data_IF_690207733416
#
_entry.id   IF_690207733416
#
_cell.length_a   1.000
_cell.length_b   1.000
_cell.length_c   1.000
_cell.angle_alpha   90.00
_cell.angle_beta   90.00
_cell.angle_gamma   90.00
#
_symmetry.space_group_name_H-M   'P 1'
#
loop_
_entity.id
_entity.type
_entity.pdbx_description
1 polymer ?
#
# COMPACT_ATOMS: atom_id res chain seq x y z
N UNK A 1 13.37 -43.53 -15.30
CA UNK A 1 12.97 -41.99 -15.50
C UNK A 1 14.07 -41.55 -14.67
N UNK A 2 15.01 -41.27 -15.65
CA UNK A 2 16.67 -40.10 -15.05
C UNK A 2 15.83 -38.82 -15.35
N UNK A 3 15.72 -38.07 -13.97
CA UNK A 3 15.14 -36.79 -14.04
C UNK A 3 16.43 -35.59 -13.93
N UNK A 4 17.15 -35.41 -15.38
CA UNK A 4 17.78 -34.90 -15.46
C UNK A 4 17.89 -33.15 -15.09
N UNK A 5 18.72 -32.91 -13.83
CA UNK A 5 18.71 -31.91 -12.47
C UNK A 5 19.75 -31.26 -13.78
N UNK A 6 18.73 -30.52 -14.78
CA UNK A 6 20.01 -29.28 -15.18
C UNK A 6 20.38 -28.05 -14.06
N UNK A 7 21.95 -28.15 -13.67
CA UNK A 7 22.75 -27.21 -12.82
C UNK A 7 21.65 -25.60 -13.64
N UNK A 8 21.29 -25.55 -12.39
CA UNK A 8 21.03 -24.59 -11.90
C UNK A 8 21.81 -23.22 -12.17
N UNK A 9 21.79 -22.81 -13.76
CA UNK A 9 22.77 -21.62 -13.86
C UNK A 9 22.02 -20.51 -13.12
N UNK A 10 22.74 -19.54 -12.35
CA UNK A 10 22.74 -18.59 -11.54
C UNK A 10 22.95 -17.70 -12.73
N UNK A 11 21.20 -17.75 -13.19
CA UNK A 11 21.00 -16.68 -14.07
C UNK A 11 20.45 -15.18 -13.45
N UNK A 12 21.12 -14.12 -14.35
CA UNK A 12 20.53 -12.64 -13.76
C UNK A 12 19.13 -12.68 -13.76
N UNK A 13 18.28 -13.43 -14.45
CA UNK A 13 16.93 -13.64 -14.52
C UNK A 13 16.12 -14.19 -13.08
N UNK A 14 17.01 -15.17 -12.44
CA UNK A 14 16.66 -15.87 -11.30
C UNK A 14 17.05 -14.87 -10.09
N UNK A 15 18.22 -14.30 -10.06
CA UNK A 15 18.38 -13.27 -9.55
C UNK A 15 17.14 -11.96 -9.32
N UNK A 16 17.11 -11.54 -10.41
CA UNK A 16 15.86 -10.17 -10.81
C UNK A 16 14.93 -10.85 -10.27
N UNK A 17 14.02 -12.53 -10.37
CA UNK A 17 13.10 -12.75 -9.59
C UNK A 17 13.10 -12.90 -8.45
N UNK A 18 14.10 -13.21 -7.55
CA UNK A 18 14.42 -13.48 -5.75
C UNK A 18 14.40 -11.87 -5.44
N UNK A 19 15.02 -10.75 -6.30
CA UNK A 19 14.55 -9.72 -5.53
C UNK A 19 13.58 -9.14 -5.66
N UNK A 20 12.84 -9.60 -6.90
CA UNK A 20 11.32 -8.98 -7.24
C UNK A 20 10.25 -9.79 -6.14
N UNK A 21 10.70 -11.21 -6.03
CA UNK A 21 9.43 -11.17 -4.91
C UNK A 21 9.75 -11.08 -3.48
N UNK A 22 10.94 -10.74 -2.84
CA UNK A 22 11.34 -10.46 -1.81
C UNK A 22 10.45 -8.90 -1.84
N UNK A 23 10.79 -7.57 -2.78
CA UNK A 23 10.49 -6.78 -2.96
C UNK A 23 8.58 -6.92 -2.60
N UNK A 24 7.65 -7.86 -3.69
CA UNK A 24 6.42 -7.86 -3.58
C UNK A 24 6.53 -8.10 -2.49
N UNK A 25 6.73 -8.81 -1.33
CA UNK A 25 6.40 -9.50 0.01
C UNK A 25 6.05 -8.14 0.57
N UNK A 26 7.69 -7.20 0.89
CA UNK A 26 7.41 -6.09 1.60
C UNK A 26 6.24 -5.01 1.41
N UNK A 27 6.16 -4.78 0.12
CA UNK A 27 5.42 -3.75 -0.16
C UNK A 27 4.10 -4.41 -0.90
N UNK A 28 3.66 -5.38 -0.57
CA UNK A 28 2.13 -5.81 -1.09
C UNK A 28 1.34 -5.27 -0.56
N UNK A 29 0.89 -4.48 0.64
CA UNK A 29 -0.24 -3.57 0.93
C UNK A 29 0.04 -2.42 0.14
N UNK A 30 0.99 -1.79 -0.58
CA UNK A 30 0.64 -0.67 -1.21
C UNK A 30 0.85 -0.98 -2.42
N UNK A 31 1.33 -2.17 -3.20
CA UNK A 31 0.98 -2.82 -4.39
C UNK A 31 -0.13 -2.75 -4.95
N UNK A 32 -0.93 -3.65 -3.49
CA UNK A 32 -2.68 -4.05 -3.79
C UNK A 32 -3.42 -2.62 -4.08
N UNK A 33 -2.92 -1.76 -2.68
CA UNK A 33 -3.78 -0.60 -2.72
C UNK A 33 -3.51 0.52 -4.50
N UNK A 34 -2.54 0.65 -5.26
CA UNK A 34 -2.42 0.93 -6.05
C UNK A 34 -2.73 0.69 -7.14
N UNK A 35 -2.67 -0.69 -7.33
CA UNK A 35 -3.62 -1.52 -8.38
C UNK A 35 -5.39 -1.54 -7.90
N UNK A 36 -5.32 -1.63 -6.82
CA UNK A 36 -7.03 -1.75 -6.67
C UNK A 36 -7.32 0.09 -6.74
N UNK A 37 -6.66 1.01 -6.64
CA UNK A 37 -7.52 2.58 -6.98
C UNK A 37 -7.45 2.09 -9.19
N UNK A 38 -6.44 1.89 -9.61
CA UNK A 38 -6.56 1.79 -11.07
C UNK A 38 -7.48 0.59 -11.66
N UNK A 39 -7.95 -0.33 -11.18
CA UNK A 39 -9.08 -1.42 -11.30
C UNK A 39 -10.35 -0.34 -11.31
N UNK A 40 -10.02 0.08 -9.83
CA UNK A 40 -11.03 0.58 -9.55
C UNK A 40 -11.76 1.73 -10.29
N UNK A 41 -10.52 2.63 -11.02
CA UNK A 41 -10.64 4.01 -12.02
C UNK A 41 -11.28 3.41 -13.66
N UNK A 42 -10.82 1.98 -13.65
CA UNK A 42 -11.08 1.50 -14.99
C UNK A 42 -12.19 0.85 -14.69
N UNK A 43 -13.06 0.76 -13.69
CA UNK A 43 -13.66 -0.18 -13.87
C UNK A 43 -15.38 0.98 -13.38
N UNK A 44 -15.42 1.94 -13.10
CA UNK A 44 -15.86 2.70 -13.22
C UNK A 44 -17.36 2.37 -14.05
N UNK A 45 -18.55 2.26 -13.56
CA UNK A 45 -19.97 2.58 -14.88
C UNK A 45 -19.78 4.22 -14.99
N UNK A 46 -19.99 4.37 -16.16
CA UNK A 46 -21.07 5.24 -16.44
C UNK A 46 -21.75 6.02 -15.14
N UNK A 47 -21.77 6.96 -14.53
CA UNK A 47 -22.81 7.13 -13.34
C UNK A 47 -24.12 7.15 -13.81
N UNK A 48 -24.42 6.61 -12.96
CA UNK A 48 -26.16 6.34 -13.58
C UNK A 48 -27.13 7.41 -13.63
N UNK A 49 -27.82 7.75 -15.11
CA UNK A 49 -27.80 8.91 -15.57
C UNK A 49 -29.19 9.69 -14.71
N UNK A 50 -30.11 9.00 -13.75
CA UNK A 50 -30.59 9.28 -12.87
C UNK A 50 -30.34 10.18 -11.63
N UNK A 51 -29.07 9.51 -11.08
CA UNK A 51 -28.51 10.01 -10.01
C UNK A 51 -27.75 11.70 -11.11
N UNK A 52 -27.35 11.41 -11.75
CA UNK A 52 -26.63 13.06 -12.76
C UNK A 52 -27.78 13.61 -12.94
N UNK A 53 -28.89 13.23 -13.30
CA UNK A 53 -30.40 14.15 -13.34
C UNK A 53 -31.27 15.19 -11.83
N UNK A 54 -31.06 13.96 -10.80
CA UNK A 54 -31.44 14.33 -9.54
C UNK A 54 -30.74 15.13 -8.76
N UNK A 55 -28.96 15.42 -8.85
CA UNK A 55 -28.26 16.28 -8.66
C UNK A 55 -28.10 17.67 -9.59
N UNK A 56 -28.70 17.44 -10.59
CA UNK A 56 -29.08 18.99 -11.77
C UNK A 56 -30.16 19.63 -11.05
N UNK A 57 -31.44 18.68 -10.44
CA UNK A 57 -32.51 19.03 -10.46
C UNK A 57 -32.33 19.67 -9.02
N UNK A 58 -31.48 18.60 -7.52
CA UNK A 58 -31.27 19.63 -6.68
C UNK A 58 -30.10 21.57 -6.70
N UNK A 59 -29.54 20.98 -7.15
CA UNK A 59 -28.48 22.63 -7.96
C UNK A 59 -29.57 23.51 -8.39
N UNK A 60 -30.58 23.14 -9.30
CA UNK A 60 -31.66 24.30 -9.94
C UNK A 60 -32.75 24.65 -8.34
N UNK A 61 -33.06 23.70 -7.88
CA UNK A 61 -34.07 24.17 -6.78
C UNK A 61 -33.53 24.70 -5.91
N UNK A 62 -32.28 24.72 -5.41
CA UNK A 62 -31.15 25.19 -4.66
C UNK A 62 -31.56 26.54 -4.95
N UNK A 63 -30.67 26.97 -6.17
CA UNK A 63 -30.48 28.07 -6.83
C UNK A 63 -31.81 29.25 -6.54
N UNK A 64 -33.06 28.56 -6.75
CA UNK A 64 -34.46 29.06 -6.73
C UNK A 64 -34.91 29.60 -5.69
N UNK A 65 -34.34 28.57 -4.41
CA UNK A 65 -34.42 28.69 -3.09
C UNK A 65 -33.97 29.77 -2.45
N UNK A 66 -32.55 30.70 -3.21
CA UNK A 66 -31.59 31.56 -2.40
C UNK A 66 -32.24 32.59 -3.19
N UNK A 67 -33.04 32.63 -4.34
CA UNK A 67 -33.97 33.53 -4.88
C UNK A 67 -35.10 34.32 -4.57
N UNK A 68 -35.71 33.91 -3.31
CA UNK A 68 -36.87 33.55 -2.88
C UNK A 68 -36.46 34.02 -1.00
N UNK A 69 -37.01 35.32 -1.13
CA UNK A 69 -36.91 35.86 0.36
C UNK A 69 -37.45 34.86 1.36
N UNK A 70 -37.08 34.31 2.33
CA UNK A 70 -37.86 34.03 3.33
C UNK A 70 -39.08 34.65 3.96
N UNK A 71 -38.76 36.26 4.13
CA UNK A 71 -39.40 36.97 5.28
C UNK A 71 -40.51 37.44 4.12
N UNK A 72 -40.27 37.80 2.80
CA UNK A 72 -40.74 38.14 1.82
C UNK A 72 -42.42 37.01 1.35
N UNK A 73 -41.83 36.03 0.58
CA UNK A 73 -42.71 34.91 0.58
C UNK A 73 -42.38 33.42 0.93
N UNK A 74 -42.45 33.43 2.48
CA UNK A 74 -42.85 32.54 2.69
C UNK A 74 -43.12 31.14 2.58
N UNK A 75 -44.84 31.30 1.98
CA UNK A 75 -45.27 29.53 1.85
C UNK A 75 -44.61 29.61 0.33
N UNK A 76 -43.93 30.14 -0.41
CA UNK A 76 -43.54 30.04 -1.39
C UNK A 76 -42.37 29.12 -1.26
N UNK A 77 -41.08 29.89 -0.23
CA UNK A 77 -40.03 29.56 0.16
C UNK A 77 -40.28 28.18 0.80
N UNK A 78 -40.92 27.79 1.88
CA UNK A 78 -41.45 26.51 2.23
C UNK A 78 -41.77 25.35 1.34
N UNK A 79 -42.37 25.68 0.69
CA UNK A 79 -43.31 24.79 -1.15
C UNK A 79 -41.36 23.99 -1.30
N UNK A 80 -40.82 25.24 -1.93
CA UNK A 80 -39.46 24.91 -2.43
C UNK A 80 -38.77 24.31 -1.39
N UNK A 81 -38.44 24.42 -0.43
CA UNK A 81 -37.88 24.08 0.71
C UNK A 81 -38.35 22.26 0.91
N UNK A 82 -39.52 22.29 0.84
CA UNK A 82 -40.01 20.72 0.71
C UNK A 82 -39.52 19.66 -0.44
N UNK A 83 -39.89 20.54 -1.47
CA UNK A 83 -39.26 19.29 -2.87
C UNK A 83 -37.88 19.53 -3.09
N UNK A 84 -37.14 20.46 -2.44
CA UNK A 84 -35.81 20.02 -2.22
C UNK A 84 -35.72 19.29 -1.30
N UNK A 85 -36.03 19.25 0.03
CA UNK A 85 -35.88 17.79 0.86
C UNK A 85 -36.33 16.69 -0.10
N UNK A 86 -37.38 16.67 -0.48
CA UNK A 86 -37.58 15.15 -1.02
C UNK A 86 -37.17 15.01 -2.34
N UNK A 87 -36.41 16.07 -2.90
CA UNK A 87 -35.55 15.34 -3.94
C UNK A 87 -34.07 14.88 -3.31
N UNK A 88 -33.32 15.59 -2.22
CA UNK A 88 -32.65 14.93 -1.68
C UNK A 88 -32.51 13.94 -0.96
N UNK A 89 -33.75 13.58 -0.35
CA UNK A 89 -34.05 12.03 0.24
C UNK A 89 -34.13 11.10 -0.94
N UNK A 90 -34.83 11.23 -1.86
CA UNK A 90 -34.81 10.25 -3.45
C UNK A 90 -33.27 9.99 -4.02
N UNK A 91 -32.62 11.18 -3.83
CA UNK A 91 -31.03 10.93 -4.29
C UNK A 91 -30.25 10.41 -2.64
N UNK A 92 -30.71 10.21 -1.63
CA UNK A 92 -30.03 9.34 -0.51
C UNK A 92 -30.81 8.17 -0.72
N UNK A 93 -31.65 8.05 -0.85
CA UNK A 93 -31.85 6.72 -1.35
C UNK A 93 -31.79 5.81 -2.51
N UNK A 94 -31.30 6.58 -3.51
CA UNK A 94 -30.90 5.83 -5.26
C UNK A 94 -29.52 5.65 -4.85
N UNK A 95 -28.59 6.56 -3.57
CA UNK A 95 -27.39 6.53 -3.14
C UNK A 95 -27.32 5.32 -2.63
N UNK A 96 -28.31 5.32 -1.61
CA UNK A 96 -28.28 3.43 -1.20
C UNK A 96 -28.07 2.59 -1.25
N UNK A 97 -29.41 2.38 -2.75
CA UNK A 97 -29.45 1.46 -3.39
C UNK A 97 -28.33 1.20 -4.40
N UNK A 98 -27.40 2.32 -4.44
CA UNK A 98 -26.43 2.35 -5.34
C UNK A 98 -25.04 1.82 -3.93
N UNK A 99 -25.09 1.57 -2.90
CA UNK A 99 -24.26 0.80 -2.30
C UNK A 99 -23.61 -0.26 -2.19
N UNK A 100 -24.45 -1.00 -3.67
CA UNK A 100 -24.01 -1.74 -4.42
C UNK A 100 -22.27 -1.33 -4.67
N UNK A 101 -21.71 -0.39 -5.01
CA UNK A 101 -20.94 0.22 -5.27
C UNK A 101 -19.63 0.30 -4.14
N UNK A 102 -19.70 0.20 -3.16
CA UNK A 102 -18.83 -0.14 -1.55
C UNK A 102 -18.91 -1.29 -1.83
N UNK A 103 -19.80 -2.52 -1.75
CA UNK A 103 -19.86 -3.53 -2.18
C UNK A 103 -18.58 -3.97 -3.17
N UNK A 104 -19.57 -3.50 -4.44
CA UNK A 104 -18.54 -3.52 -5.62
C UNK A 104 -16.95 -3.84 -5.61
N UNK A 105 -16.87 -2.54 -5.05
CA UNK A 105 -15.16 -1.86 -4.68
C UNK A 105 -14.79 -2.70 -3.65
N UNK A 106 -15.39 -3.59 -2.65
CA UNK A 106 -14.79 -4.28 -1.84
C UNK A 106 -14.42 -5.86 -2.43
N UNK A 107 -15.34 -6.25 -3.15
CA UNK A 107 -15.41 -6.83 -4.00
C UNK A 107 -14.07 -6.97 -4.91
N UNK A 108 -13.81 -6.19 -6.09
CA UNK A 108 -12.71 -6.03 -6.85
C UNK A 108 -11.52 -5.73 -5.60
N UNK A 109 -11.58 -4.99 -4.21
CA UNK A 109 -9.67 -5.36 -3.59
C UNK A 109 -9.97 -6.44 -3.09
N UNK A 110 -10.96 -7.59 -3.11
CA UNK A 110 -10.81 -8.82 -2.41
C UNK A 110 -10.16 -9.71 -3.63
N UNK A 111 -11.09 -9.60 -4.89
CA UNK A 111 -10.18 -10.29 -6.14
C UNK A 111 -8.82 -9.75 -6.28
N UNK A 112 -8.44 -8.26 -6.35
CA UNK A 112 -7.48 -8.31 -6.74
C UNK A 112 -6.44 -8.90 -5.58
N UNK A 113 -6.60 -8.57 -4.36
CA UNK A 113 -5.57 -9.10 -3.27
C UNK A 113 -5.51 -10.67 -3.54
N UNK A 114 -6.63 -11.55 -3.94
CA UNK A 114 -6.17 -13.34 -4.29
C UNK A 114 -5.47 -13.44 -5.57
N UNK A 115 -5.76 -12.35 -6.39
CA UNK A 115 -4.65 -12.58 -7.40
C UNK A 115 -3.24 -12.35 -7.53
N UNK A 116 -3.15 -11.55 -6.81
CA UNK A 116 -1.70 -10.85 -6.15
C UNK A 116 -1.34 -11.82 -5.69
N UNK A 117 -2.44 -12.34 -4.70
CA UNK A 117 -1.13 -13.63 -3.48
C UNK A 117 -0.85 -14.71 -4.47
N UNK A 118 -1.95 -15.31 -5.52
CA UNK A 118 -1.79 -16.02 -6.31
C UNK A 118 -0.86 -15.97 -7.23
N UNK A 119 -0.57 -14.49 -7.51
CA UNK A 119 1.16 -14.50 -8.32
C UNK A 119 1.74 -14.41 -7.21
N UNK A 120 1.82 -14.23 -6.36
CA UNK A 120 2.77 -14.13 -5.26
C UNK A 120 3.41 -15.76 -4.90
N UNK A 121 2.30 -16.54 -5.04
CA UNK A 121 2.82 -18.10 -4.47
C UNK A 121 3.47 -18.76 -5.48
N UNK A 122 2.80 -18.35 -6.70
CA UNK A 122 3.36 -18.70 -8.00
C UNK A 122 5.09 -18.15 -8.16
N UNK A 123 5.22 -16.94 -8.12
CA UNK A 123 6.64 -16.62 -7.89
C UNK A 123 7.58 -17.28 -6.63
N UNK A 124 7.06 -17.31 -5.74
CA UNK A 124 7.42 -17.97 -4.49
C UNK A 124 8.00 -19.51 -4.81
N UNK A 125 7.09 -20.10 -5.41
CA UNK A 125 6.87 -21.71 -6.06
C UNK A 125 8.73 -21.81 -7.33
N UNK A 126 8.71 -20.42 -7.99
CA UNK A 126 9.71 -20.51 -8.96
C UNK A 126 11.06 -20.28 -8.62
N UNK A 127 10.97 -19.56 -7.18
CA UNK A 127 12.08 -19.09 -6.30
C UNK A 127 12.68 -20.14 -5.50
N UNK A 128 11.88 -21.11 -5.14
CA UNK A 128 11.83 -22.13 -3.83
C UNK A 128 13.34 -22.94 -4.21
N UNK A 129 13.84 -23.36 -5.47
CA UNK A 129 14.80 -24.04 -5.83
C UNK A 129 15.96 -23.34 -5.96
N UNK A 130 16.17 -22.32 -5.31
CA UNK A 130 16.97 -20.97 -5.25
C UNK A 130 17.76 -21.08 -3.96
N UNK A 131 19.17 -21.55 -3.70
CA UNK A 131 19.57 -21.81 -2.20
C UNK A 131 20.68 -20.69 -2.53
N UNK A 132 21.08 -19.99 -1.81
CA UNK A 132 21.92 -19.10 -1.37
C UNK A 132 23.29 -19.31 -0.85
N UNK A 133 23.31 -20.25 0.53
CA UNK A 133 24.66 -20.89 1.42
C UNK A 133 24.18 -21.96 2.21
N UNK A 134 24.76 -23.32 2.98
CA UNK A 134 24.62 -23.75 4.17
C UNK A 134 25.00 -23.45 5.40
N UNK A 135 23.87 -23.35 6.44
CA UNK A 135 24.64 -22.74 7.83
C UNK A 135 24.07 -24.41 8.52
N UNK A 136 24.94 -24.90 9.91
CA UNK A 136 24.75 -25.67 10.67
C UNK A 136 23.45 -25.64 11.19
N UNK A 137 22.30 -26.86 11.41
CA UNK A 137 21.21 -26.57 11.58
C UNK A 137 21.15 -25.93 13.50
N UNK A 138 21.75 -26.60 13.72
CA UNK A 138 22.09 -26.30 15.38
C UNK A 138 22.53 -24.90 15.77
N UNK A 139 22.65 -24.01 15.17
CA UNK A 139 22.88 -22.60 15.41
C UNK A 139 21.61 -21.67 15.33
N UNK A 140 20.54 -21.83 14.18
CA UNK A 140 19.09 -20.86 14.00
C UNK A 140 17.96 -21.96 15.18
N UNK A 141 18.00 -22.93 15.73
CA UNK A 141 16.95 -23.61 16.11
C UNK A 141 16.40 -22.88 17.15
N UNK A 142 15.02 -22.74 17.46
CA UNK A 142 13.74 -23.48 16.40
C UNK A 142 13.67 -22.72 15.29
N UNK A 143 14.17 -21.16 14.99
CA UNK A 143 13.85 -20.37 14.00
C UNK A 143 14.38 -20.66 12.26
N UNK A 144 15.08 -21.78 12.24
CA UNK A 144 15.81 -22.49 11.35
C UNK A 144 14.64 -22.39 9.55
N UNK A 145 13.58 -22.76 10.30
CA UNK A 145 12.23 -22.77 9.10
C UNK A 145 12.36 -21.03 8.32
N UNK A 146 12.11 -20.10 9.45
CA UNK A 146 12.10 -19.16 8.87
C UNK A 146 13.01 -18.75 7.33
N UNK A 147 14.90 -19.58 7.62
CA UNK A 147 15.47 -19.05 6.50
C UNK A 147 15.49 -20.01 5.79
N UNK A 148 14.99 -21.36 5.78
CA UNK A 148 14.73 -22.03 4.60
C UNK A 148 13.33 -21.79 3.80
N UNK A 149 12.60 -20.75 4.24
CA UNK A 149 11.43 -20.26 3.34
C UNK A 149 12.05 -19.82 2.43
N UNK A 150 10.83 -20.08 0.93
CA UNK A 150 10.23 -20.74 0.86
C UNK A 150 10.43 -22.40 0.63
N UNK A 151 11.44 -23.12 0.65
CA UNK A 151 11.97 -23.69 0.41
C UNK A 151 12.14 -25.12 1.51
N UNK A 152 10.66 -25.30 2.25
CA UNK A 152 10.58 -26.06 3.22
C UNK A 152 10.58 -27.39 2.78
N UNK A 153 9.71 -27.86 1.86
CA UNK A 153 9.85 -28.98 1.22
C UNK A 153 10.91 -29.45 0.01
N UNK A 154 12.13 -28.84 0.11
CA UNK A 154 13.53 -29.61 -0.38
C UNK A 154 14.18 -28.83 -2.16
N UNK A 155 15.45 -28.48 -1.69
CA UNK A 155 16.40 -29.17 -2.54
C UNK A 155 17.35 -29.90 -1.42
N UNK A 156 17.69 -31.61 -1.88
CA UNK A 156 18.83 -31.93 -1.25
C UNK A 156 20.38 -31.15 -1.47
N UNK A 157 20.46 -29.69 -1.56
CA UNK A 157 21.35 -29.13 -2.20
C UNK A 157 22.93 -29.16 -1.09
N UNK A 158 22.26 -29.37 0.01
CA UNK A 158 23.36 -28.99 1.40
C UNK A 158 23.34 -30.20 1.97
N UNK A 159 24.61 -30.95 2.89
CA UNK A 159 24.05 -32.15 3.60
C UNK A 159 23.37 -31.80 5.04
N UNK A 160 23.25 -33.33 5.55
CA UNK A 160 22.00 -32.89 6.44
C UNK A 160 22.32 -32.66 7.73
N UNK A 161 23.56 -32.24 8.03
CA UNK A 161 23.87 -31.73 9.08
C UNK A 161 23.63 -30.41 9.31
N UNK A 162 23.59 -29.54 7.48
CA UNK A 162 22.89 -28.37 7.16
C UNK A 162 21.98 -28.00 6.97
N UNK A 163 20.85 -26.59 7.23
CA UNK A 163 20.39 -25.84 6.59
C UNK A 163 20.74 -25.05 5.75
N UNK A 164 19.48 -25.44 4.66
CA UNK A 164 19.78 -24.27 3.37
C UNK A 164 18.91 -23.21 3.71
N UNK A 165 19.73 -22.12 3.42
CA UNK A 165 19.37 -20.33 3.41
C UNK A 165 18.84 -20.29 2.32
N UNK A 166 17.18 -20.05 1.95
CA UNK A 166 16.25 -19.70 0.86
C UNK A 166 17.42 -18.24 0.08
N UNK A 167 17.85 -17.85 -1.09
CA UNK A 167 17.79 -16.94 -1.59
C UNK A 167 17.12 -15.65 -1.38
N UNK A 168 15.69 -16.30 -1.24
CA UNK A 168 14.79 -15.17 -0.87
C UNK A 168 14.66 -14.83 0.43
N UNK A 169 15.26 -15.33 1.61
CA UNK A 169 14.87 -15.02 2.71
C UNK A 169 16.52 -14.21 3.38
N UNK A 170 17.26 -14.51 2.37
CA UNK A 170 18.34 -13.37 2.50
C UNK A 170 18.17 -12.32 1.69
N UNK A 171 17.36 -12.27 0.35
CA UNK A 171 17.05 -11.06 -0.30
C UNK A 171 16.01 -9.99 0.92
N UNK A 172 15.00 -10.55 1.25
CA UNK A 172 13.79 -10.20 2.07
C UNK A 172 14.88 -9.33 3.45
N UNK A 173 15.78 -10.29 3.90
CA UNK A 173 16.25 -9.45 5.34
C UNK A 173 17.10 -8.37 4.42
N UNK A 174 17.83 -8.54 3.69
CA UNK A 174 18.43 -7.41 2.77
C UNK A 174 17.77 -6.34 2.52
N UNK A 175 16.71 -6.23 1.83
CA UNK A 175 16.04 -5.20 1.75
C UNK A 175 15.43 -4.82 3.04
N UNK A 176 14.91 -5.32 3.88
CA UNK A 176 14.96 -5.17 5.38
C UNK A 176 14.71 -4.00 5.96
N UNK A 177 16.94 -4.39 6.07
CA UNK A 177 17.52 -3.82 6.87
C UNK A 177 17.70 -2.99 5.69
N UNK A 178 18.14 -2.40 4.92
CA UNK A 178 18.28 -1.09 3.89
C UNK A 178 17.43 -0.34 3.92
N UNK A 179 16.12 -0.88 4.08
CA UNK A 179 14.71 0.17 4.64
C UNK A 179 14.84 0.33 6.09
N UNK A 180 15.07 -0.07 6.85
CA UNK A 180 15.64 0.52 8.33
C UNK A 180 16.39 1.16 8.35
N UNK A 181 17.36 1.04 7.99
CA UNK A 181 18.83 2.28 7.69
C UNK A 181 18.71 3.38 7.42
N UNK A 182 17.92 3.28 5.97
CA UNK A 182 17.52 4.54 5.22
C UNK A 182 16.61 5.11 5.63
N UNK A 183 15.14 4.48 6.51
CA UNK A 183 14.57 5.44 7.55
C UNK A 183 15.04 6.10 9.05
N UNK A 184 16.69 4.76 9.48
CA UNK A 184 16.88 5.59 10.59
C UNK A 184 17.27 7.10 9.81
N UNK A 185 18.30 6.56 8.86
CA UNK A 185 19.30 8.07 8.38
C UNK A 185 18.40 9.34 8.33
N UNK A 186 16.93 9.20 7.44
CA UNK A 186 16.13 10.26 7.20
C UNK A 186 15.74 10.97 8.80
N UNK A 187 15.80 9.75 9.66
CA UNK A 187 14.72 10.34 11.35
C UNK A 187 16.30 11.16 11.65
N UNK A 188 16.90 10.26 11.55
CA UNK A 188 18.54 11.43 12.43
C UNK A 188 18.74 13.05 11.53
N UNK A 189 18.52 13.02 9.69
CA UNK A 189 18.67 13.70 8.96
C UNK A 189 17.52 15.66 9.88
N UNK A 190 16.13 14.56 9.69
CA UNK A 190 15.27 15.22 10.05
C UNK A 190 15.15 16.11 11.08
N UNK A 191 16.42 15.59 12.33
CA UNK A 191 16.48 16.11 13.49
C UNK A 191 17.79 17.12 13.68
N UNK A 192 18.05 17.15 12.75
CA UNK A 192 19.73 18.31 12.80
C UNK A 192 19.32 19.64 12.42
N UNK A 193 18.12 19.80 12.25
CA UNK A 193 18.20 21.37 11.73
C UNK A 193 17.88 22.28 13.07
N UNK A 194 17.81 21.95 14.49
CA UNK A 194 16.80 22.58 15.30
C UNK A 194 18.48 22.73 16.09
N UNK A 195 19.29 21.88 16.84
CA UNK A 195 20.08 21.81 17.46
C UNK A 195 21.55 22.71 17.57
N UNK A 196 21.69 23.15 15.82
CA UNK A 196 22.82 23.28 15.79
C UNK A 196 23.07 25.02 15.20
N UNK A 197 21.75 25.53 15.18
CA UNK A 197 21.02 26.94 15.06
C UNK A 197 21.38 27.42 16.23
N UNK A 198 20.75 26.89 17.25
CA UNK A 198 20.92 27.56 18.84
C UNK A 198 21.92 27.35 19.43
N UNK A 199 22.71 26.44 19.02
CA UNK A 199 24.12 26.90 19.84
C UNK A 199 25.05 27.80 19.03
N UNK A 200 25.01 27.94 17.52
CA UNK A 200 25.96 29.00 16.88
C UNK A 200 25.42 30.52 17.39
N UNK A 201 23.95 30.81 17.64
CA UNK A 201 23.36 31.93 17.48
C UNK A 201 23.67 32.34 19.29
N UNK A 202 24.15 31.30 20.23
CA UNK A 202 24.44 31.82 21.62
C UNK A 202 25.79 32.31 21.63
N UNK A 203 27.10 31.56 20.83
CA UNK A 203 28.23 31.77 20.94
C UNK A 203 28.59 33.27 20.55
N UNK A 204 27.85 33.54 19.09
CA UNK A 204 27.83 34.90 18.77
C UNK A 204 27.87 36.04 19.56
N UNK A 205 26.59 36.06 20.12
CA UNK A 205 25.92 36.77 21.13
C UNK A 205 27.02 37.11 22.45
N UNK A 206 27.50 35.59 22.89
CA UNK A 206 28.77 35.82 24.14
C UNK A 206 29.98 36.64 23.64
N UNK A 207 30.23 36.43 22.48
CA UNK A 207 31.38 37.31 21.67
C UNK A 207 31.65 38.39 21.71
N UNK A 208 30.39 39.31 21.00
CA UNK A 208 30.16 40.27 21.21
C UNK A 208 29.83 41.41 22.03
N UNK A 209 29.16 40.82 23.07
CA UNK A 209 28.76 41.25 24.30
C UNK A 209 30.41 41.73 25.31
N UNK A 210 31.18 40.59 24.72
CA UNK A 210 32.74 41.20 25.65
C UNK A 210 33.64 42.13 24.72
N UNK A 211 33.13 42.58 24.05
CA UNK A 211 34.09 43.77 23.19
C UNK A 211 33.63 45.15 23.14
N UNK A 212 32.14 45.28 23.82
CA UNK A 212 31.71 46.28 24.22
C UNK A 212 31.42 47.30 25.64
N UNK A 213 32.74 46.29 26.26
CA UNK A 213 32.80 46.65 27.45
C UNK A 213 34.62 47.22 28.31
#
# INVERSE_FOLDING_TARGET
MESSTKPTQISIFNILAVICSATFAIYSAKIVSAISKVVKSLSKSPPNPKIVALKLKISELKRELHGISPTGEFAKYFKKDRELNKANDELSALEAENGTETAKNLKIDTVVRVLLQVSALALLRYVSGITAYCIPDTIFWPFNVLVRFPAIFGNDSCPTEFAEVSGFALAFLMIHLLNLVWKTVQSLTEKVPQSASENAENAENSTESKKNN
#
